data_IF_161179281724
#
_entry.id   IF_161179281724
#
_cell.length_a   1.000
_cell.length_b   1.000
_cell.length_c   1.000
_cell.angle_alpha   90.00
_cell.angle_beta   90.00
_cell.angle_gamma   90.00
#
_symmetry.space_group_name_H-M   'P 1'
#
loop_
_entity.id
_entity.type
_entity.pdbx_description
1 polymer ?
#
# COMPACT_ATOMS: atom_id res chain seq x y z
N UNK A 1 -4.70 26.79 -25.11
CA UNK A 1 -4.48 25.22 -25.25
C UNK A 1 -5.23 24.67 -24.00
N UNK A 2 -6.28 23.43 -25.31
CA UNK A 2 -6.89 22.63 -24.54
C UNK A 2 -6.04 21.29 -24.21
N UNK A 3 -5.99 21.03 -22.65
CA UNK A 3 -5.27 19.61 -22.70
C UNK A 3 -6.60 18.43 -22.27
N UNK A 4 -6.77 17.56 -22.69
CA UNK A 4 -7.37 16.16 -22.14
C UNK A 4 -6.94 14.75 -21.93
N UNK A 5 -6.86 14.65 -20.79
CA UNK A 5 -6.46 13.27 -19.91
C UNK A 5 -7.42 12.45 -19.39
N UNK A 6 -6.70 11.37 -20.35
CA UNK A 6 -7.93 10.02 -19.48
C UNK A 6 -7.49 9.37 -18.44
N UNK A 7 -7.65 9.69 -16.95
CA UNK A 7 -7.08 9.17 -15.52
C UNK A 7 -8.46 8.95 -14.80
N UNK A 8 -7.73 7.96 -14.02
CA UNK A 8 -8.72 6.80 -13.01
C UNK A 8 -8.28 7.67 -11.88
N UNK A 9 -7.47 8.05 -11.11
CA UNK A 9 -6.69 8.42 -10.44
C UNK A 9 -6.79 9.91 -9.88
N UNK A 10 -8.22 10.10 -9.12
CA UNK A 10 -8.68 11.04 -8.45
C UNK A 10 -8.48 12.52 -7.44
N UNK A 11 -6.79 12.35 -7.06
CA UNK A 11 -6.22 13.28 -6.61
C UNK A 11 -5.67 13.80 -7.62
N UNK A 12 -4.98 13.37 -9.06
CA UNK A 12 -4.65 13.79 -9.89
C UNK A 12 -5.72 14.82 -10.40
N UNK A 13 -6.90 14.22 -10.83
CA UNK A 13 -7.69 14.72 -11.74
C UNK A 13 -8.37 16.51 -10.48
N UNK A 14 -8.38 16.12 -9.14
CA UNK A 14 -8.92 16.96 -8.09
C UNK A 14 -7.51 18.17 -8.23
N UNK A 15 -5.80 18.26 -8.40
CA UNK A 15 -5.39 18.99 -8.53
C UNK A 15 -4.93 19.31 -9.74
N UNK A 16 -5.16 18.63 -11.12
CA UNK A 16 -4.54 19.36 -12.66
C UNK A 16 -5.76 19.78 -13.34
N UNK A 17 -7.30 19.52 -12.80
CA UNK A 17 -8.51 19.56 -13.97
C UNK A 17 -9.29 20.24 -13.81
N UNK A 18 -9.67 21.15 -14.63
CA UNK A 18 -10.79 22.31 -14.11
C UNK A 18 -12.25 21.31 -14.52
N UNK A 19 -12.33 20.70 -15.06
CA UNK A 19 -13.52 19.86 -16.09
C UNK A 19 -13.04 18.13 -15.73
N UNK A 20 -14.42 17.50 -15.43
CA UNK A 20 -14.49 15.77 -14.83
C UNK A 20 -15.18 15.72 -15.83
N UNK A 21 -15.35 14.60 -17.17
CA UNK A 21 -16.20 13.85 -17.97
C UNK A 21 -15.95 12.71 -17.80
N UNK A 22 -17.40 12.29 -17.34
CA UNK A 22 -17.56 10.77 -16.64
C UNK A 22 -17.93 10.34 -17.83
N UNK A 23 -17.58 8.65 -18.65
CA UNK A 23 -18.14 8.19 -19.78
C UNK A 23 -18.38 6.53 -18.94
N UNK A 24 -19.56 6.53 -19.43
CA UNK A 24 -20.14 5.33 -19.12
C UNK A 24 -20.95 4.68 -19.71
N UNK A 25 -20.69 3.19 -20.23
CA UNK A 25 -21.50 2.65 -21.25
C UNK A 25 -21.43 3.30 -22.87
N UNK A 26 -20.30 3.16 -22.99
CA UNK A 26 -19.75 4.01 -24.16
C UNK A 26 -20.16 5.56 -24.94
N UNK A 27 -20.95 6.22 -23.72
CA UNK A 27 -21.26 7.56 -24.05
C UNK A 27 -20.74 8.40 -22.52
N UNK A 28 -21.00 9.67 -22.93
CA UNK A 28 -20.89 10.83 -21.78
C UNK A 28 -22.16 10.60 -20.98
N UNK A 29 -21.84 9.95 -19.45
CA UNK A 29 -22.75 10.03 -18.67
C UNK A 29 -22.96 11.82 -17.95
N UNK A 30 -21.95 12.39 -17.61
CA UNK A 30 -22.20 14.31 -17.49
C UNK A 30 -20.66 14.33 -17.65
N UNK A 31 -20.82 15.81 -17.41
CA UNK A 31 -19.33 17.18 -17.83
C UNK A 31 -20.03 17.55 -16.64
N UNK A 32 -18.88 18.04 -15.95
CA UNK A 32 -18.90 19.03 -14.57
C UNK A 32 -17.78 19.58 -14.43
N UNK A 33 -17.43 20.72 -13.53
CA UNK A 33 -16.29 20.81 -12.92
C UNK A 33 -16.18 19.96 -12.17
N UNK A 34 -14.54 19.99 -11.99
CA UNK A 34 -13.78 18.88 -11.48
C UNK A 34 -14.17 18.02 -9.86
N UNK A 35 -13.87 19.53 -8.97
CA UNK A 35 -14.47 19.50 -7.29
C UNK A 35 -16.34 18.92 -7.11
N UNK A 36 -17.31 19.36 -8.84
CA UNK A 36 -18.24 18.77 -8.34
C UNK A 36 -18.58 17.49 -9.23
N UNK A 37 -17.59 17.12 -9.77
CA UNK A 37 -18.16 15.89 -10.70
C UNK A 37 -17.09 14.45 -9.21
N UNK A 38 -15.93 14.74 -8.54
CA UNK A 38 -15.42 14.05 -7.34
C UNK A 38 -16.11 13.70 -6.12
N UNK A 39 -17.41 14.85 -6.01
CA UNK A 39 -18.27 14.26 -5.50
C UNK A 39 -19.94 13.93 -5.23
N UNK A 40 -19.82 13.35 -6.75
CA UNK A 40 -20.97 12.30 -7.32
C UNK A 40 -20.77 11.14 -7.10
N UNK A 41 -20.53 10.65 -5.70
CA UNK A 41 -19.98 9.41 -4.79
C UNK A 41 -20.34 8.36 -5.05
N UNK A 42 -21.69 8.25 -5.39
CA UNK A 42 -22.40 7.26 -6.19
C UNK A 42 -22.18 6.91 -7.84
N UNK A 43 -22.41 7.80 -8.45
CA UNK A 43 -21.83 7.62 -9.68
C UNK A 43 -20.47 7.04 -10.54
N UNK A 44 -19.19 7.85 -8.89
CA UNK A 44 -18.02 7.02 -9.30
C UNK A 44 -17.87 6.06 -8.66
N UNK A 45 -18.34 5.55 -7.60
CA UNK A 45 -18.57 4.13 -7.44
C UNK A 45 -19.29 3.03 -8.15
N UNK A 46 -20.29 3.52 -9.14
CA UNK A 46 -20.73 2.98 -9.51
C UNK A 46 -19.82 2.30 -11.13
N UNK A 47 -19.18 3.21 -11.34
CA UNK A 47 -17.80 3.08 -12.51
C UNK A 47 -16.78 2.33 -11.96
N UNK A 48 -16.68 2.03 -10.64
CA UNK A 48 -15.21 1.68 -9.66
C UNK A 48 -14.40 2.86 -9.98
N UNK A 49 -14.86 4.27 -9.46
CA UNK A 49 -14.06 4.98 -9.51
C UNK A 49 -13.80 5.68 -8.02
N UNK A 50 -12.48 5.25 -7.36
CA UNK A 50 -12.08 6.34 -6.36
C UNK A 50 -11.98 7.32 -6.17
N UNK A 51 -12.86 8.26 -5.16
CA UNK A 51 -12.96 9.54 -4.73
C UNK A 51 -11.55 9.42 -4.02
N UNK A 52 -11.05 10.75 -4.30
CA UNK A 52 -9.79 11.43 -3.58
C UNK A 52 -9.89 10.70 -1.65
N UNK A 53 -8.53 10.30 -1.21
CA UNK A 53 -8.73 9.67 0.01
C UNK A 53 -9.69 10.73 0.86
N UNK A 54 -9.20 12.07 1.15
CA UNK A 54 -9.71 13.01 2.17
C UNK A 54 -11.05 13.22 1.82
N UNK A 55 -11.96 12.90 0.38
CA UNK A 55 -13.41 12.68 -0.02
C UNK A 55 -13.87 11.52 0.56
N UNK A 56 -12.95 10.43 0.87
CA UNK A 56 -13.47 9.02 1.45
C UNK A 56 -13.61 8.93 2.94
N UNK A 57 -12.28 9.66 3.50
CA UNK A 57 -12.03 10.01 4.88
C UNK A 57 -13.49 11.23 5.29
N UNK A 58 -13.81 12.12 4.95
CA UNK A 58 -14.91 12.84 4.94
C UNK A 58 -16.55 12.36 4.60
N UNK A 59 -16.55 11.61 3.94
CA UNK A 59 -17.85 10.71 3.61
C UNK A 59 -18.14 9.57 4.78
N UNK A 60 -16.86 9.49 5.56
CA UNK A 60 -17.12 8.42 6.63
C UNK A 60 -16.83 8.66 8.28
N UNK A 61 -16.95 9.68 8.12
CA UNK A 61 -16.92 10.57 9.32
C UNK A 61 -18.28 10.92 9.49
N UNK A 62 -18.42 11.12 10.78
CA UNK A 62 -20.27 11.58 11.18
C UNK A 62 -20.10 12.75 10.43
N UNK A 63 -21.96 13.04 10.05
CA UNK A 63 -22.26 13.55 9.19
C UNK A 63 -22.45 15.04 9.75
N UNK A 64 -21.81 15.99 8.95
CA UNK A 64 -21.47 17.10 9.66
C UNK A 64 -20.53 18.13 9.86
N UNK A 65 -19.37 16.88 9.93
CA UNK A 65 -17.67 17.49 9.97
C UNK A 65 -16.93 17.35 9.22
N UNK A 66 -17.29 17.11 8.15
CA UNK A 66 -16.53 17.25 7.16
C UNK A 66 -16.55 17.99 5.39
N UNK A 67 -17.63 19.00 5.57
CA UNK A 67 -17.67 19.53 4.37
C UNK A 67 -17.48 21.33 4.59
N UNK A 68 -16.94 20.94 3.11
CA UNK A 68 -16.35 22.71 2.77
C UNK A 68 -17.48 23.44 3.12
N UNK A 69 -17.34 24.90 3.09
CA UNK A 69 -18.40 26.53 3.15
C UNK A 69 -19.64 26.08 1.86
N UNK A 70 -19.58 25.38 0.81
CA UNK A 70 -20.51 25.12 0.13
C UNK A 70 -21.07 24.09 -0.08
N UNK A 71 -21.32 23.00 0.92
CA UNK A 71 -21.98 21.63 1.50
C UNK A 71 -21.29 20.33 0.97
N UNK A 72 -20.27 20.67 0.17
CA UNK A 72 -19.67 19.03 -0.83
C UNK A 72 -18.11 18.85 0.62
N UNK A 73 -17.94 17.41 0.13
CA UNK A 73 -17.04 17.19 0.47
C UNK A 73 -15.72 17.61 0.14
N UNK A 74 -14.54 17.35 1.25
CA UNK A 74 -13.14 17.97 0.64
C UNK A 74 -12.75 17.47 -0.61
N UNK A 75 -11.61 17.97 -1.33
CA UNK A 75 -11.31 16.95 -2.63
C UNK A 75 -9.46 16.67 -2.69
N UNK A 76 -8.83 18.28 -1.66
CA UNK A 76 -7.54 18.29 -1.78
C UNK A 76 -7.44 18.23 -0.09
N UNK A 77 -6.20 18.36 0.07
CA UNK A 77 -5.83 18.30 1.53
C UNK A 77 -6.19 19.62 2.21
N UNK A 78 -6.00 20.26 1.63
CA UNK A 78 -5.74 21.80 2.19
C UNK A 78 -7.48 22.24 2.52
N UNK A 79 -8.40 21.61 1.84
CA UNK A 79 -9.82 21.66 1.89
C UNK A 79 -10.42 21.19 3.10
N UNK A 80 -9.73 19.40 3.35
CA UNK A 80 -9.71 18.61 4.41
C UNK A 80 -9.75 19.43 5.64
N UNK A 81 -7.90 19.92 5.70
CA UNK A 81 -7.56 20.84 7.22
C UNK A 81 -8.94 21.85 7.38
N UNK A 82 -8.89 22.35 6.47
CA UNK A 82 -10.50 23.29 6.71
C UNK A 82 -11.32 22.86 7.21
N UNK A 83 -11.92 21.77 6.48
CA UNK A 83 -13.25 21.31 7.13
C UNK A 83 -13.19 20.69 8.19
N UNK A 84 -12.21 19.81 8.57
CA UNK A 84 -12.32 19.20 9.70
C UNK A 84 -11.13 19.76 10.96
N UNK A 85 -10.77 20.53 10.67
CA UNK A 85 -10.57 21.40 11.71
C UNK A 85 -11.48 22.59 12.42
N UNK A 86 -12.37 23.36 11.36
CA UNK A 86 -13.29 23.77 11.85
C UNK A 86 -14.20 23.32 13.19
N UNK A 87 -14.27 22.07 13.26
CA UNK A 87 -14.94 21.50 14.35
C UNK A 87 -14.12 21.54 15.83
N UNK A 88 -13.02 21.22 14.93
CA UNK A 88 -11.42 20.76 16.94
C UNK A 88 -11.11 21.83 17.25
N UNK A 89 -10.61 23.21 16.49
CA UNK A 89 -10.05 24.51 17.48
C UNK A 89 -10.64 24.86 18.31
N UNK A 90 -9.95 25.05 19.99
CA UNK A 90 -10.76 25.54 21.04
C UNK A 90 -10.95 26.97 20.34
N UNK A 91 -11.71 28.26 20.99
CA UNK A 91 -11.91 29.34 20.29
C UNK A 91 -10.72 30.09 21.11
N UNK A 92 -9.43 30.53 20.08
CA UNK A 92 -8.66 31.45 20.17
C UNK A 92 -7.11 30.82 19.99
N UNK A 93 -6.92 29.80 19.65
CA UNK A 93 -5.49 29.91 18.76
C UNK A 93 -5.09 30.27 17.00
N UNK A 94 -4.91 31.79 17.17
CA UNK A 94 -4.19 31.54 15.69
C UNK A 94 -2.58 30.81 15.73
N UNK A 95 -2.84 29.95 14.99
CA UNK A 95 -1.05 29.17 14.57
C UNK A 95 -0.69 30.45 13.97
N UNK A 96 0.37 30.79 14.63
CA UNK A 96 1.29 31.48 12.80
C UNK A 96 2.10 30.56 12.41
N UNK A 97 1.98 31.39 10.76
CA UNK A 97 2.63 30.26 9.45
C UNK A 97 4.28 30.34 10.29
N UNK A 98 5.25 29.47 10.09
CA UNK A 98 6.02 29.42 10.41
C UNK A 98 7.00 30.21 9.11
N UNK A 99 7.93 31.45 8.89
CA UNK A 99 8.45 31.73 8.09
C UNK A 99 9.42 31.31 7.38
N UNK A 100 10.08 30.36 6.64
CA UNK A 100 11.08 30.01 6.34
C UNK A 100 12.57 30.44 6.38
N UNK A 101 13.25 29.71 7.44
CA UNK A 101 15.01 29.65 7.72
C UNK A 101 15.06 28.32 7.37
N UNK A 102 16.37 28.59 6.20
CA UNK A 102 17.41 27.97 6.10
C UNK A 102 18.11 27.32 6.96
N UNK A 103 18.02 26.38 7.15
CA UNK A 103 19.27 25.63 8.04
C UNK A 103 19.75 24.35 6.77
N UNK A 104 21.29 24.61 6.59
CA UNK A 104 21.75 23.31 5.81
C UNK A 104 21.27 21.73 5.98
N UNK A 105 21.29 20.98 5.36
CA UNK A 105 20.68 19.69 5.57
C UNK A 105 22.47 18.48 6.16
N UNK A 106 21.81 18.48 7.46
CA UNK A 106 22.88 17.36 8.46
C UNK A 106 21.82 16.24 7.58
N UNK A 107 23.02 15.35 7.17
CA UNK A 107 23.17 14.23 6.49
C UNK A 107 22.50 12.84 7.44
N UNK A 108 21.03 12.80 7.45
CA UNK A 108 21.10 11.47 8.59
C UNK A 108 20.73 10.00 7.68
N UNK A 109 22.05 9.48 7.91
CA UNK A 109 21.78 7.66 7.31
C UNK A 109 20.96 7.53 7.95
N UNK A 110 19.45 7.16 7.80
CA UNK A 110 18.96 6.33 8.77
C UNK A 110 19.09 4.33 8.54
N UNK A 111 20.03 4.22 8.37
CA UNK A 111 20.25 2.61 7.89
C UNK A 111 20.69 2.21 8.87
N UNK A 112 20.77 2.61 10.37
CA UNK A 112 21.55 2.00 11.03
C UNK A 112 19.90 1.36 12.86
N UNK A 113 19.29 1.93 12.49
CA UNK A 113 18.42 1.33 13.64
C UNK A 113 17.80 -0.40 13.69
N UNK A 114 18.02 -0.77 12.44
CA UNK A 114 17.21 -1.98 12.02
C UNK A 114 18.25 -3.31 12.43
N UNK A 115 19.60 -3.02 12.31
CA UNK A 115 20.54 -4.27 12.39
C UNK A 115 20.88 -4.47 14.07
N UNK A 116 19.89 -4.15 15.06
CA UNK A 116 20.04 -4.29 16.25
C UNK A 116 18.66 -5.35 16.79
N UNK A 117 17.52 -5.64 15.83
CA UNK A 117 16.33 -6.01 15.92
C UNK A 117 16.45 -7.53 14.91
N UNK A 118 17.45 -7.72 14.11
CA UNK A 118 17.95 -8.40 13.07
C UNK A 118 18.86 -9.37 13.77
N UNK A 119 19.79 -9.10 14.75
CA UNK A 119 21.08 -9.69 15.12
C UNK A 119 20.89 -11.35 15.16
N UNK A 120 20.16 -11.99 14.81
CA UNK A 120 19.64 -13.48 15.24
C UNK A 120 18.96 -14.20 14.32
N UNK A 121 18.57 -12.95 13.03
CA UNK A 121 17.75 -13.79 11.74
C UNK A 121 18.73 -14.29 10.67
N UNK A 122 18.45 -15.36 9.81
CA UNK A 122 19.11 -15.91 9.04
C UNK A 122 18.19 -15.35 7.67
N UNK A 123 18.96 -14.76 6.37
CA UNK A 123 18.03 -13.44 5.64
C UNK A 123 17.70 -14.73 4.57
N UNK A 124 16.49 -15.19 3.86
CA UNK A 124 16.09 -15.45 2.99
C UNK A 124 16.67 -15.01 1.54
N UNK A 125 16.97 -14.12 1.70
CA UNK A 125 17.14 -13.05 0.14
C UNK A 125 18.52 -12.38 0.58
N UNK A 126 19.74 -12.35 -0.30
CA UNK A 126 21.03 -11.17 -0.04
C UNK A 126 21.40 -10.59 -0.94
N UNK A 127 21.47 -9.79 -1.11
CA UNK A 127 22.09 -9.30 -2.11
C UNK A 127 23.17 -8.21 -1.91
N UNK A 128 24.56 -8.43 -2.73
CA UNK A 128 25.87 -8.01 -1.96
C UNK A 128 26.45 -7.21 -3.37
N UNK A 129 27.04 -5.79 -3.32
CA UNK A 129 27.38 -5.35 -4.83
C UNK A 129 26.76 -5.93 -5.94
N UNK A 130 25.40 -5.99 -6.12
CA UNK A 130 24.70 -6.03 -7.06
C UNK A 130 25.06 -5.05 -7.99
N UNK A 131 25.29 -5.20 -9.35
CA UNK A 131 25.44 -4.24 -10.34
C UNK A 131 24.85 -5.02 -11.29
N UNK A 132 23.54 -4.21 -12.42
CA UNK A 132 23.36 -4.76 -13.48
C UNK A 132 22.49 -3.73 -14.17
N UNK A 133 23.07 -3.95 -15.96
CA UNK A 133 22.42 -3.10 -16.73
C UNK A 133 22.15 -4.03 -17.93
N UNK A 134 21.32 -3.10 -19.14
CA UNK A 134 21.21 -3.85 -20.27
C UNK A 134 22.24 -2.86 -21.83
N UNK A 135 22.54 -3.43 -22.56
CA UNK A 135 23.10 -2.78 -23.72
C UNK A 135 21.65 -2.06 -24.64
N UNK A 136 22.51 -0.64 -25.22
CA UNK A 136 21.33 -0.19 -26.09
C UNK A 136 21.88 0.07 -27.56
N UNK A 137 20.73 0.42 -27.63
CA UNK A 137 21.01 0.00 -29.57
C UNK A 137 21.82 1.06 -29.99
N UNK A 138 22.80 1.98 -29.61
CA UNK A 138 23.39 2.56 -29.71
C UNK A 138 24.82 2.70 -29.43
N UNK A 139 25.37 1.88 -29.56
CA UNK A 139 26.56 1.23 -28.44
C UNK A 139 26.79 1.85 -27.35
N UNK A 140 26.02 1.56 -26.28
CA UNK A 140 26.09 1.81 -25.19
C UNK A 140 25.77 1.14 -23.97
N UNK A 141 25.94 1.20 -22.91
CA UNK A 141 25.36 0.58 -21.91
C UNK A 141 24.47 1.24 -20.72
N UNK A 142 23.25 0.82 -20.31
CA UNK A 142 22.31 1.29 -19.38
C UNK A 142 22.57 0.64 -17.71
N UNK A 143 23.02 1.18 -17.17
CA UNK A 143 23.00 0.86 -15.91
C UNK A 143 21.94 0.88 -15.24
N UNK A 144 21.03 -0.15 -14.34
CA UNK A 144 20.07 0.31 -13.78
C UNK A 144 20.10 0.01 -12.67
N UNK A 145 21.38 -1.17 -12.09
CA UNK A 145 21.48 -1.17 -10.67
C UNK A 145 22.74 -1.49 -10.16
N UNK A 146 23.41 -0.34 -9.31
CA UNK A 146 24.77 0.37 -9.01
C UNK A 146 24.93 -0.29 -7.55
N UNK A 147 25.91 -1.61 -7.19
CA UNK A 147 26.27 -1.70 -6.10
C UNK A 147 25.29 -2.05 -4.54
N UNK A 148 24.61 -2.33 -5.50
CA UNK A 148 22.91 -2.69 -4.62
C UNK A 148 23.23 -3.96 -3.45
N UNK A 149 23.24 -3.51 -2.12
CA UNK A 149 23.35 -4.56 -0.82
C UNK A 149 21.90 -4.33 -0.22
N UNK A 150 21.31 -5.56 0.05
CA UNK A 150 20.05 -5.50 0.39
C UNK A 150 19.95 -7.20 1.39
N UNK A 151 19.07 -7.17 2.71
CA UNK A 151 18.82 -8.31 2.91
C UNK A 151 17.39 -8.46 3.24
N UNK A 152 16.83 -9.32 2.70
CA UNK A 152 15.36 -9.81 3.36
C UNK A 152 15.08 -11.06 3.97
N UNK A 153 14.21 -11.12 5.14
CA UNK A 153 14.13 -11.77 6.13
C UNK A 153 13.15 -12.46 6.05
N UNK A 154 12.63 -14.16 6.48
CA UNK A 154 11.69 -14.55 6.75
C UNK A 154 10.44 -13.75 7.51
N UNK A 155 9.29 -13.90 7.11
CA UNK A 155 8.51 -13.10 7.76
C UNK A 155 8.16 -11.59 6.87
N UNK A 156 8.77 -11.20 6.52
CA UNK A 156 8.60 -9.93 5.90
C UNK A 156 8.20 -9.43 4.85
N UNK A 157 7.06 -8.26 4.76
CA UNK A 157 6.14 -8.23 3.55
C UNK A 157 6.74 -7.04 3.09
N UNK A 158 7.80 -6.72 2.04
CA UNK A 158 8.14 -5.91 1.77
C UNK A 158 7.50 -5.41 0.39
N UNK A 159 7.57 -3.54 0.29
CA UNK A 159 7.25 -3.01 -0.70
C UNK A 159 8.85 -2.29 -1.52
N UNK A 160 8.99 -2.57 -2.52
CA UNK A 160 9.78 -1.47 -3.44
C UNK A 160 9.24 -0.54 -4.30
N UNK A 161 9.29 0.61 -3.79
CA UNK A 161 9.04 1.85 -4.58
C UNK A 161 10.29 2.40 -4.98
N UNK A 162 9.34 3.15 -6.09
CA UNK A 162 10.36 4.42 -6.40
C UNK A 162 9.85 4.76 -8.17
N UNK A 163 10.57 5.79 -8.63
CA UNK A 163 9.87 5.64 -10.06
C UNK A 163 9.98 5.06 -11.05
N UNK A 164 9.34 4.94 -12.34
CA UNK A 164 9.85 4.26 -13.45
C UNK A 164 11.27 4.32 -13.49
N UNK A 165 11.59 3.22 -14.08
CA UNK A 165 12.90 2.70 -14.27
C UNK A 165 13.87 2.64 -13.38
N UNK A 166 13.32 3.10 -11.76
CA UNK A 166 14.36 2.86 -10.66
C UNK A 166 15.11 1.67 -10.44
N UNK A 167 14.69 0.24 -11.34
CA UNK A 167 15.16 -0.89 -10.87
C UNK A 167 14.25 -2.12 -10.34
N UNK A 168 13.04 -1.99 -10.04
CA UNK A 168 12.10 -2.48 -9.26
C UNK A 168 11.90 -3.84 -10.31
N UNK A 169 11.95 -3.97 -11.44
CA UNK A 169 11.45 -5.24 -11.95
C UNK A 169 12.89 -5.53 -12.42
N UNK A 170 13.36 -5.64 -12.80
CA UNK A 170 15.17 -5.86 -12.67
C UNK A 170 15.59 -6.50 -11.42
N UNK A 171 15.27 -5.99 -10.37
CA UNK A 171 15.87 -6.49 -9.15
C UNK A 171 14.76 -7.98 -8.89
N UNK A 172 13.47 -8.21 -8.96
CA UNK A 172 12.85 -8.86 -9.12
C UNK A 172 13.02 -10.18 -9.95
N UNK A 173 13.92 -9.86 -11.25
CA UNK A 173 14.12 -10.44 -12.56
C UNK A 173 15.27 -11.43 -11.95
N UNK A 174 16.39 -10.83 -11.13
CA UNK A 174 17.69 -11.30 -10.49
C UNK A 174 17.32 -12.21 -9.70
N UNK A 175 16.27 -11.71 -8.59
CA UNK A 175 15.91 -12.73 -7.96
C UNK A 175 15.32 -14.06 -7.90
N UNK A 176 15.28 -14.40 -9.21
CA UNK A 176 14.33 -15.53 -9.62
C UNK A 176 15.75 -16.44 -10.67
N UNK A 177 16.75 -15.33 -10.73
CA UNK A 177 17.51 -16.37 -11.82
C UNK A 177 17.47 -15.88 -13.06
N UNK A 178 16.26 -15.33 -13.52
CA UNK A 178 15.73 -15.10 -14.99
C UNK A 178 16.72 -14.09 -15.74
N UNK A 179 17.03 -13.04 -14.51
CA UNK A 179 19.09 -12.77 -15.32
C UNK A 179 19.43 -12.88 -14.00
N UNK A 180 20.61 -12.80 -15.04
CA UNK A 180 22.00 -12.96 -14.21
C UNK A 180 22.28 -11.56 -13.65
N UNK A 181 23.16 -10.92 -12.65
CA UNK A 181 23.87 -9.75 -12.20
C UNK A 181 25.12 -9.82 -13.08
N UNK A 182 25.97 -8.43 -13.41
CA UNK A 182 26.52 -8.37 -14.19
C UNK A 182 27.99 -8.25 -12.93
N UNK A 183 27.35 -7.25 -11.91
CA UNK A 183 28.74 -7.85 -10.60
C UNK A 183 27.91 -7.83 -9.36
N UNK A 184 28.64 -8.50 -8.72
CA UNK A 184 28.30 -9.32 -7.06
C UNK A 184 27.61 -10.37 -7.11
N UNK A 185 26.73 -10.74 -6.09
CA UNK A 185 25.99 -11.89 -5.99
C UNK A 185 24.34 -11.45 -5.68
N UNK A 186 23.43 -12.86 -6.15
CA UNK A 186 22.11 -12.34 -5.47
C UNK A 186 22.52 -13.98 -5.21
N UNK A 187 21.73 -14.40 -3.77
CA UNK A 187 21.07 -15.46 -3.06
C UNK A 187 19.83 -15.48 -2.56
N UNK A 188 19.24 -16.50 -3.12
CA UNK A 188 17.77 -16.73 -2.32
C UNK A 188 17.68 -18.08 -1.93
N UNK A 189 16.90 -18.15 -0.62
CA UNK A 189 17.26 -19.23 0.19
C UNK A 189 18.33 -20.33 0.60
N UNK A 190 19.27 -19.42 0.35
CA UNK A 190 21.11 -19.55 0.33
C UNK A 190 21.81 -20.45 -0.49
N UNK A 191 20.85 -20.39 -1.99
CA UNK A 191 21.54 -20.40 -3.37
C UNK A 191 21.61 -19.77 -3.99
N UNK A 192 23.02 -19.06 -4.85
CA UNK A 192 23.44 -17.85 -5.45
C UNK A 192 22.58 -18.34 -7.16
N UNK A 193 21.73 -17.38 -7.56
CA UNK A 193 21.07 -16.96 -8.66
C UNK A 193 21.80 -17.46 -9.99
N UNK A 194 23.00 -17.42 -9.81
CA UNK A 194 24.57 -17.29 -11.08
C UNK A 194 24.63 -19.04 -11.03
N UNK A 195 24.43 -19.81 -10.11
CA UNK A 195 24.72 -21.15 -10.27
C UNK A 195 23.71 -21.92 -10.27
N UNK A 196 22.08 -21.63 -9.98
CA UNK A 196 21.45 -22.39 -9.87
C UNK A 196 20.69 -22.06 -11.20
N UNK A 197 19.76 -23.29 -12.05
CA UNK A 197 19.19 -23.31 -12.95
C UNK A 197 17.30 -22.30 -12.63
N UNK A 198 16.61 -21.45 -13.20
CA UNK A 198 15.87 -20.55 -12.93
C UNK A 198 14.72 -21.76 -12.35
N UNK A 199 14.50 -23.18 -13.00
CA UNK A 199 13.79 -24.04 -12.72
C UNK A 199 14.35 -24.61 -11.19
N UNK A 200 15.27 -24.66 -10.87
CA UNK A 200 15.40 -25.14 -9.03
C UNK A 200 15.00 -23.86 -8.40
N UNK A 201 15.64 -22.72 -8.79
CA UNK A 201 14.40 -21.46 -7.94
C UNK A 201 12.98 -21.38 -7.78
N UNK A 202 12.55 -21.67 -8.80
CA UNK A 202 11.25 -21.69 -9.23
C UNK A 202 10.29 -22.59 -8.47
N UNK A 203 11.11 -23.86 -7.32
CA UNK A 203 10.15 -24.49 -6.63
C UNK A 203 10.22 -23.68 -5.05
N UNK A 204 10.65 -22.57 -4.47
CA UNK A 204 10.46 -22.14 -3.91
C UNK A 204 10.11 -20.77 -4.13
N UNK A 205 10.34 -20.21 -5.06
CA UNK A 205 10.57 -18.59 -5.41
C UNK A 205 9.80 -18.55 -6.81
N UNK A 206 8.77 -17.53 -6.85
CA UNK A 206 7.80 -17.49 -7.53
C UNK A 206 7.65 -16.39 -8.00
N UNK A 207 7.78 -15.71 -9.41
CA UNK A 207 7.58 -14.02 -9.89
C UNK A 207 6.10 -14.37 -10.61
N UNK A 208 5.36 -13.59 -9.99
CA UNK A 208 4.07 -12.83 -10.71
C UNK A 208 4.69 -11.61 -11.80
N UNK A 209 4.32 -11.79 -12.78
CA UNK A 209 4.52 -11.03 -13.81
C UNK A 209 3.74 -9.56 -13.36
N UNK A 210 3.89 -8.45 -13.79
CA UNK A 210 2.84 -7.48 -14.40
C UNK A 210 1.99 -7.29 -15.29
N UNK A 211 1.90 -8.21 -16.54
CA UNK A 211 1.22 -8.76 -17.35
C UNK A 211 0.76 -9.72 -16.74
N UNK A 212 -0.42 -10.03 -16.49
CA UNK A 212 -1.01 -11.54 -15.78
C UNK A 212 -1.38 -12.55 -17.06
N UNK A 213 -1.25 -12.15 -18.48
CA UNK A 213 -1.23 -12.61 -20.06
C UNK A 213 -0.11 -13.90 -20.12
N UNK A 214 1.02 -13.24 -19.40
CA UNK A 214 2.36 -13.28 -19.61
C UNK A 214 2.61 -15.50 -19.11
N UNK A 215 1.08 -15.06 -18.03
CA UNK A 215 1.43 -16.55 -16.91
C UNK A 215 0.73 -17.56 -17.70
N UNK A 216 -0.31 -17.29 -18.40
CA UNK A 216 -1.73 -18.28 -19.39
C UNK A 216 -0.57 -18.95 -20.37
N UNK A 217 -0.52 -20.86 -20.25
CA UNK A 217 0.20 -21.34 -21.51
C UNK A 217 -0.93 -22.44 -21.55
N UNK A 218 -1.99 -22.76 -20.98
CA UNK A 218 -3.01 -23.76 -21.05
C UNK A 218 -4.07 -23.16 -21.74
N UNK A 219 -4.88 -23.79 -22.40
CA UNK A 219 -6.76 -23.36 -22.56
C UNK A 219 -7.84 -23.34 -21.42
N UNK A 220 -7.07 -23.70 -20.17
CA UNK A 220 -8.10 -23.19 -19.53
C UNK A 220 -7.16 -22.63 -17.94
N UNK A 221 -8.07 -22.24 -17.11
CA UNK A 221 -7.24 -21.76 -15.74
C UNK A 221 -7.21 -22.90 -15.08
N UNK A 222 -7.68 -23.09 -15.03
CA UNK A 222 -7.75 -25.10 -13.67
C UNK A 222 -6.46 -25.53 -14.46
N UNK A 223 -6.39 -25.51 -15.98
CA UNK A 223 -5.32 -26.26 -16.72
C UNK A 223 -3.71 -25.25 -16.01
N UNK A 224 -3.44 -24.12 -16.27
CA UNK A 224 -2.90 -23.13 -15.77
C UNK A 224 -2.26 -23.59 -14.40
N UNK A 225 -3.24 -23.46 -13.53
CA UNK A 225 -3.21 -23.72 -12.21
C UNK A 225 -2.00 -24.94 -11.81
N UNK A 226 -2.58 -26.05 -12.14
CA UNK A 226 -2.31 -27.63 -12.49
C UNK A 226 -0.58 -28.07 -13.30
N UNK A 227 -0.65 -26.87 -14.22
CA UNK A 227 0.52 -27.05 -15.25
C UNK A 227 1.74 -27.09 -14.23
N UNK A 228 2.25 -26.62 -13.54
CA UNK A 228 3.90 -26.83 -12.38
C UNK A 228 3.43 -27.70 -11.89
N UNK A 229 2.45 -28.55 -11.55
CA UNK A 229 2.47 -29.66 -9.94
C UNK A 229 2.39 -30.48 -10.70
N UNK A 230 2.00 -30.85 -12.30
CA UNK A 230 1.87 -31.75 -13.06
C UNK A 230 3.42 -32.19 -13.74
N UNK A 231 4.31 -31.02 -14.25
CA UNK A 231 5.40 -31.13 -14.52
C UNK A 231 6.40 -31.61 -13.99
N UNK A 232 6.32 -30.90 -12.99
CA UNK A 232 6.94 -31.53 -11.06
C UNK A 232 6.63 -33.22 -10.70
N UNK A 233 5.56 -33.98 -11.16
CA UNK A 233 5.31 -35.19 -10.60
C UNK A 233 4.52 -35.11 -9.24
N UNK A 234 3.72 -34.16 -8.92
CA UNK A 234 3.49 -33.36 -7.78
C UNK A 234 2.22 -34.77 -7.12
N UNK A 235 2.23 -35.33 -6.23
CA UNK A 235 1.10 -36.14 -6.05
C UNK A 235 -0.58 -34.85 -5.87
N UNK A 236 -1.10 -35.55 -6.27
CA UNK A 236 -2.71 -34.88 -5.36
C UNK A 236 -3.09 -33.86 -6.49
N UNK A 237 -2.54 -33.54 -7.98
CA UNK A 237 -2.12 -32.46 -7.97
C UNK A 237 -4.11 -31.41 -8.65
N UNK A 238 -4.58 -32.41 -8.37
CA UNK A 238 -6.41 -32.38 -8.78
C UNK A 238 -7.20 -31.54 -7.63
N UNK A 239 -6.58 -31.95 -6.52
CA UNK A 239 -7.10 -31.41 -5.34
C UNK A 239 -6.42 -30.55 -4.52
N UNK A 240 -4.94 -29.68 -5.56
CA UNK A 240 -4.50 -28.63 -5.34
C UNK A 240 -4.88 -27.66 -6.11
N UNK A 241 -5.37 -28.13 -7.47
CA UNK A 241 -6.03 -26.70 -8.10
C UNK A 241 -7.66 -26.85 -7.68
N UNK A 242 -8.27 -27.67 -7.12
CA UNK A 242 -10.13 -27.15 -6.32
C UNK A 242 -9.58 -26.18 -5.18
N UNK A 243 -8.57 -26.64 -4.50
CA UNK A 243 -7.95 -25.66 -3.05
C UNK A 243 -7.97 -24.49 -3.83
N UNK A 244 -6.65 -24.46 -4.85
CA UNK A 244 -6.43 -22.91 -4.72
C UNK A 244 -7.74 -22.26 -5.83
N UNK A 245 -8.57 -23.05 -6.99
CA UNK A 245 -10.07 -22.60 -7.31
C UNK A 245 -11.03 -21.68 -6.66
N UNK A 246 -11.15 -22.65 -5.28
CA UNK A 246 -12.04 -21.99 -4.43
C UNK A 246 -10.92 -21.21 -3.30
N UNK A 247 -9.89 -21.40 -3.03
CA UNK A 247 -9.35 -20.19 -2.47
C UNK A 247 -9.59 -18.47 -2.69
N UNK A 248 -9.32 -18.74 -4.67
CA UNK A 248 -9.19 -17.49 -4.77
C UNK A 248 -10.78 -16.73 -5.36
N UNK A 249 -11.58 -17.78 -5.07
CA UNK A 249 -13.12 -17.49 -5.97
C UNK A 249 -12.91 -17.69 -7.23
N UNK A 250 -12.51 -18.87 -8.08
CA UNK A 250 -12.28 -19.20 -9.37
C UNK A 250 -12.80 -20.16 -10.19
N UNK A 251 -14.00 -21.38 -9.36
CA UNK A 251 -14.32 -22.00 -9.87
C UNK A 251 -15.20 -22.21 -10.63
N UNK A 252 -16.13 -20.52 -10.83
CA UNK A 252 -16.98 -20.26 -12.22
C UNK A 252 -15.68 -19.85 -13.43
N UNK A 253 -14.87 -19.72 -13.25
CA UNK A 253 -14.03 -19.24 -13.91
C UNK A 253 -12.66 -20.51 -14.48
N UNK A 254 -12.87 -21.67 -14.45
CA UNK A 254 -12.12 -22.66 -13.86
C UNK A 254 -11.59 -22.94 -15.26
N UNK A 255 -12.78 -23.14 -16.30
CA UNK A 255 -12.58 -23.61 -17.72
C UNK A 255 -12.92 -22.74 -18.64
N UNK A 256 -12.40 -21.54 -18.42
CA UNK A 256 -12.37 -20.83 -18.99
C UNK A 256 -10.92 -20.21 -19.65
N UNK A 257 -10.36 -20.25 -20.94
CA UNK A 257 -9.45 -19.28 -21.09
C UNK A 257 -8.70 -18.03 -20.46
N UNK A 258 -7.60 -18.21 -19.60
CA UNK A 258 -7.27 -17.22 -18.93
C UNK A 258 -7.04 -15.50 -19.56
N UNK A 259 -6.77 -16.35 -20.84
CA UNK A 259 -6.29 -15.07 -21.72
C UNK A 259 -7.62 -13.93 -21.93
N UNK A 260 -9.08 -14.79 -22.08
CA UNK A 260 -10.15 -13.96 -22.50
C UNK A 260 -10.74 -13.50 -21.48
N UNK A 261 -10.32 -13.57 -20.15
CA UNK A 261 -10.99 -12.90 -18.83
C UNK A 261 -10.75 -11.33 -18.71
N UNK A 262 -11.58 -11.13 -17.99
CA UNK A 262 -11.39 -9.34 -17.17
C UNK A 262 -10.08 -9.66 -16.51
N UNK A 263 -8.97 -7.71 -16.79
CA UNK A 263 -7.76 -7.93 -16.00
C UNK A 263 -7.89 -8.10 -14.37
N UNK A 264 -9.03 -8.41 -13.70
CA UNK A 264 -8.85 -8.49 -12.34
C UNK A 264 -8.71 -10.10 -12.54
N UNK A 265 -10.00 -10.97 -13.21
CA UNK A 265 -9.73 -12.13 -13.23
C UNK A 265 -8.64 -12.53 -13.92
N UNK A 266 -8.23 -12.61 -14.38
CA UNK A 266 -6.75 -12.22 -14.75
C UNK A 266 -5.55 -12.60 -13.78
N UNK A 267 -5.73 -11.33 -12.88
CA UNK A 267 -4.88 -11.01 -11.92
C UNK A 267 -4.89 -12.31 -10.80
N UNK A 268 -6.62 -12.36 -10.69
CA UNK A 268 -6.77 -13.64 -9.55
C UNK A 268 -6.28 -14.99 -10.09
N UNK A 269 -6.33 -15.14 -11.48
CA UNK A 269 -5.86 -16.78 -11.68
C UNK A 269 -4.14 -16.06 -11.56
N UNK A 270 -3.18 -15.44 -12.20
CA UNK A 270 -2.04 -15.45 -11.74
C UNK A 270 -1.81 -15.54 -10.57
N UNK A 271 -2.33 -15.17 -9.60
CA UNK A 271 -2.20 -15.16 -8.17
C UNK A 271 -2.19 -16.92 -8.10
N UNK A 272 -3.21 -17.48 -8.51
CA UNK A 272 -3.53 -18.93 -8.59
C UNK A 272 -2.51 -19.80 -8.93
N UNK A 273 -1.65 -19.30 -10.33
CA UNK A 273 -1.10 -20.18 -10.96
C UNK A 273 0.68 -20.33 -9.75
N UNK A 274 0.75 -18.66 -9.53
CA UNK A 274 1.62 -18.69 -8.64
C UNK A 274 1.96 -19.77 -7.29
N UNK A 275 0.87 -19.37 -6.78
CA UNK A 275 0.82 -20.00 -5.39
C UNK A 275 0.18 -21.31 -5.02
N UNK A 276 -0.25 -22.07 -6.53
CA UNK A 276 -0.26 -23.32 -6.28
C UNK A 276 0.84 -24.21 -6.27
N UNK A 277 2.21 -24.00 -6.14
CA UNK A 277 3.19 -24.78 -6.10
C UNK A 277 3.65 -24.72 -4.30
N UNK A 278 3.08 -23.98 -3.81
CA UNK A 278 3.16 -23.28 -2.12
C UNK A 278 5.01 -23.23 -2.03
N UNK A 279 5.20 -22.07 -2.99
CA UNK A 279 6.37 -21.11 -2.77
C UNK A 279 6.48 -20.82 -1.28
N UNK A 280 7.86 -20.44 -0.75
CA UNK A 280 8.19 -19.83 0.27
C UNK A 280 8.75 -18.19 0.05
N UNK A 281 8.49 -17.97 -1.15
CA UNK A 281 8.97 -16.47 -1.63
C UNK A 281 7.95 -15.99 -2.94
N UNK A 282 7.45 -15.12 -2.87
CA UNK A 282 6.81 -14.30 -3.40
C UNK A 282 6.74 -13.58 -4.26
N UNK A 283 7.08 -13.18 -5.27
CA UNK A 283 7.72 -11.96 -5.80
C UNK A 283 6.30 -11.45 -6.88
N UNK A 284 5.62 -10.18 -6.93
CA UNK A 284 5.02 -9.51 -7.64
C UNK A 284 5.55 -8.39 -8.23
N UNK A 285 4.82 -8.15 -9.70
CA UNK A 285 5.26 -6.75 -9.89
C UNK A 285 3.94 -6.12 -10.43
N UNK A 286 3.85 -4.52 -10.12
CA UNK A 286 2.66 -3.74 -10.07
C UNK A 286 1.28 -4.76 -9.56
N UNK A 287 1.04 -5.90 -8.55
CA UNK A 287 0.29 -6.70 -8.36
C UNK A 287 -1.30 -5.68 -8.81
N UNK A 288 -1.39 -4.64 -8.52
CA UNK A 288 -2.57 -3.76 -8.63
C UNK A 288 -2.74 -2.91 -9.48
N UNK A 289 -1.42 -2.87 -11.04
CA UNK A 289 -1.36 -1.69 -12.06
C UNK A 289 -2.51 -2.24 -12.50
N UNK A 290 -3.57 -1.18 -13.10
CA UNK A 290 -4.45 -0.67 -14.14
C UNK A 290 -5.57 -1.76 -13.62
N UNK A 291 -5.97 -2.04 -12.81
CA UNK A 291 -6.61 -2.29 -12.11
C UNK A 291 -8.16 -1.61 -11.46
N UNK A 292 -9.16 -2.07 -11.25
CA UNK A 292 -10.22 -1.06 -10.91
C UNK A 292 -10.76 -1.09 -9.49
N UNK A 293 -10.79 -0.82 -8.93
CA UNK A 293 -11.03 -0.42 -7.06
C UNK A 293 -11.49 -1.82 -6.74
N UNK A 294 -12.90 -2.62 -7.03
CA UNK A 294 -12.93 -4.01 -6.92
C UNK A 294 -12.10 -5.21 -6.74
N UNK A 295 -11.13 -5.08 -8.13
CA UNK A 295 -10.66 -5.79 -8.00
C UNK A 295 -9.20 -5.92 -7.43
N UNK A 296 -9.04 -4.40 -7.39
CA UNK A 296 -7.69 -4.42 -6.38
C UNK A 296 -7.71 -4.30 -4.99
N UNK A 297 -9.16 -4.47 -3.82
CA UNK A 297 -9.28 -4.96 -3.04
C UNK A 297 -9.63 -6.45 -2.92
N UNK A 298 -9.78 -7.10 -3.72
CA UNK A 298 -9.77 -8.54 -3.80
C UNK A 298 -8.41 -9.01 -3.92
N UNK A 299 -7.31 -8.38 -5.16
CA UNK A 299 -6.25 -8.82 -4.75
C UNK A 299 -5.51 -8.14 -3.51
N UNK A 300 -5.64 -7.12 -2.93
CA UNK A 300 -5.18 -7.07 -1.74
C UNK A 300 -5.74 -8.14 -0.70
N UNK A 301 -6.84 -8.23 -0.62
CA UNK A 301 -7.54 -9.31 0.35
C UNK A 301 -6.92 -10.70 0.03
N UNK A 302 -6.38 -10.92 -1.39
CA UNK A 302 -5.88 -12.19 -1.62
C UNK A 302 -4.11 -12.12 -0.53
N UNK A 303 -3.70 -11.13 -1.17
CA UNK A 303 -2.44 -11.17 -0.62
C UNK A 303 -2.04 -11.45 1.02
N UNK A 304 -2.90 -10.36 1.74
CA UNK A 304 -3.30 -10.64 3.16
C UNK A 304 -3.70 -12.29 3.38
N UNK A 305 -4.19 -13.03 2.78
CA UNK A 305 -4.95 -14.17 3.17
C UNK A 305 -3.44 -15.04 2.81
N UNK A 306 -2.85 -14.58 1.86
CA UNK A 306 -1.49 -15.73 0.91
C UNK A 306 -0.23 -15.57 2.61
N UNK A 307 -0.23 -14.76 2.55
CA UNK A 307 0.81 -14.55 4.61
C UNK A 307 0.80 -15.57 5.32
N UNK A 308 -0.24 -16.39 5.45
CA UNK A 308 -0.24 -17.62 6.01
C UNK A 308 0.31 -18.53 5.47
N UNK A 309 0.58 -18.55 4.06
CA UNK A 309 1.21 -19.84 3.62
C UNK A 309 2.59 -19.11 2.87
N UNK A 310 3.15 -18.31 3.12
CA UNK A 310 4.30 -17.95 2.48
C UNK A 310 5.38 -16.58 3.05
N UNK A 311 6.06 -17.38 3.30
CA UNK A 311 7.24 -16.60 4.56
C UNK A 311 7.98 -15.61 3.92
N UNK A 312 7.79 -15.23 2.38
CA UNK A 312 8.32 -13.80 2.37
C UNK A 312 7.92 -13.23 1.02
N UNK A 313 6.59 -11.76 1.15
CA UNK A 313 6.35 -11.14 -0.15
C UNK A 313 7.07 -10.22 -0.48
N UNK A 314 7.12 -10.00 -1.86
CA UNK A 314 8.45 -8.81 -1.92
C UNK A 314 6.75 -8.18 -3.06
N UNK A 315 6.68 -6.77 -3.14
CA UNK A 315 5.89 -6.39 -3.93
C UNK A 315 6.85 -4.98 -4.56
N UNK A 316 6.75 -4.90 -5.84
CA UNK A 316 7.28 -3.73 -6.50
C UNK A 316 5.81 -2.68 -7.07
N UNK A 317 5.98 -1.59 -6.18
CA UNK A 317 4.72 -1.03 -6.61
C UNK A 317 4.83 0.45 -6.65
N UNK A 318 4.15 0.98 -7.82
CA UNK A 318 3.94 2.46 -7.78
C UNK A 318 2.37 3.08 -6.61
N UNK A 319 1.82 2.71 -6.97
CA UNK A 319 0.52 2.30 -5.21
C UNK A 319 0.91 2.23 -4.20
N UNK A 320 1.11 3.46 -3.46
CA UNK A 320 1.39 3.75 -2.32
C UNK A 320 0.61 3.96 -1.23
N UNK A 321 -0.80 3.95 -1.59
CA UNK A 321 -2.09 3.17 -0.72
C UNK A 321 -1.99 2.07 -0.66
N UNK A 322 -1.77 1.48 -1.31
CA UNK A 322 -1.55 -0.14 -1.27
C UNK A 322 -0.01 -0.87 -0.15
N UNK A 323 0.97 -0.02 -0.47
CA UNK A 323 1.94 -0.25 0.14
C UNK A 323 1.88 -0.19 1.10
N UNK A 324 0.82 1.40 2.16
CA UNK A 324 0.82 1.73 3.29
C UNK A 324 0.09 1.24 4.09
N UNK A 325 -0.92 0.23 3.38
CA UNK A 325 -1.92 -0.46 4.23
C UNK A 325 -1.55 -1.97 4.51
N UNK A 326 -0.35 -2.28 3.32
CA UNK A 326 0.12 -3.60 3.55
C UNK A 326 1.61 -4.13 4.34
N UNK A 327 2.49 -3.16 3.64
CA UNK A 327 4.13 -3.54 3.65
C UNK A 327 3.70 -3.07 5.32
N UNK A 328 5.09 -4.47 5.69
CA UNK A 328 6.05 -3.88 7.08
C UNK A 328 6.99 -2.91 6.89
N UNK A 329 7.51 -3.32 5.58
CA UNK A 329 8.94 -2.65 5.27
C UNK A 329 8.84 -2.00 4.10
N UNK A 330 9.26 -0.74 3.67
CA UNK A 330 9.87 0.11 2.38
C UNK A 330 10.85 0.13 2.12
N UNK A 331 11.35 -0.52 0.65
CA UNK A 331 12.88 -0.08 0.10
C UNK A 331 12.09 0.85 -1.03
N UNK A 332 12.68 2.20 -1.41
CA UNK A 332 12.86 3.37 -1.66
C UNK A 332 13.96 2.62 -3.01
N UNK A 333 14.03 2.63 -3.82
CA UNK A 333 14.55 2.55 -5.16
C UNK A 333 14.80 4.24 -5.89
N UNK A 334 15.77 4.43 -5.91
CA UNK A 334 16.07 5.34 -7.09
C UNK A 334 17.52 5.58 -8.03
N UNK A 335 17.53 5.63 -9.27
CA UNK A 335 18.53 4.96 -9.92
C UNK A 335 19.03 4.01 -9.86
N UNK A 336 18.69 2.71 -9.31
CA UNK A 336 19.34 1.55 -9.55
C UNK A 336 20.20 1.78 -7.77
N UNK A 337 19.83 2.61 -6.84
CA UNK A 337 20.49 2.62 -5.43
C UNK A 337 19.42 2.95 -4.55
N UNK A 338 19.34 2.10 -3.40
CA UNK A 338 18.54 2.59 -2.01
C UNK A 338 18.67 3.73 -1.58
N UNK A 339 17.73 4.18 -1.58
CA UNK A 339 17.38 5.28 -0.72
C UNK A 339 16.91 5.40 0.45
N UNK A 340 16.27 4.47 0.59
CA UNK A 340 16.02 4.01 2.34
C UNK A 340 15.25 3.08 2.16
N UNK A 341 15.33 2.30 3.48
CA UNK A 341 14.79 0.74 3.81
C UNK A 341 14.20 0.96 5.36
N UNK A 342 12.80 1.08 5.25
CA UNK A 342 12.36 1.23 6.71
C UNK A 342 11.31 0.84 6.69
N UNK A 343 10.38 1.47 7.67
CA UNK A 343 8.76 0.75 8.00
C UNK A 343 8.12 2.35 7.39
N UNK A 344 6.73 1.67 6.90
CA UNK A 344 5.42 2.54 6.03
C UNK A 344 5.66 3.90 6.21
N UNK A 345 5.84 3.90 8.10
CA UNK A 345 5.39 5.54 8.81
C UNK A 345 6.21 6.09 7.98
N UNK A 346 7.79 5.71 8.85
CA UNK A 346 8.81 6.65 8.64
C UNK A 346 9.11 7.32 7.22
N UNK A 347 9.04 6.29 6.08
CA UNK A 347 9.24 6.42 4.41
C UNK A 347 8.25 7.78 3.77
N UNK A 348 7.31 7.30 4.41
CA UNK A 348 5.92 8.50 3.67
C UNK A 348 5.40 9.68 4.54
N UNK A 349 6.40 9.76 5.93
CA UNK A 349 6.11 11.05 6.62
C UNK A 349 7.73 12.13 5.99
N UNK A 350 8.98 10.94 5.24
CA UNK A 350 10.31 11.89 5.08
C UNK A 350 9.38 12.30 3.35
N UNK A 351 8.69 13.55 3.00
CA UNK A 351 8.39 14.46 2.34
C UNK A 351 9.74 14.95 0.97
N UNK A 352 11.05 15.08 1.52
CA UNK A 352 12.56 15.28 0.86
C UNK A 352 12.99 13.94 0.68
N UNK A 353 12.63 12.48 1.13
CA UNK A 353 13.39 11.17 0.42
C UNK A 353 12.36 11.03 -0.60
N UNK A 354 10.60 11.04 -0.59
CA UNK A 354 9.69 11.18 -1.30
C UNK A 354 9.97 11.67 -2.60
N UNK A 355 10.12 12.80 -2.58
CA UNK A 355 10.41 13.95 -3.80
C UNK A 355 11.67 13.21 -4.68
N UNK A 356 12.97 13.38 -3.55
CA UNK A 356 13.83 12.70 -4.36
C UNK A 356 13.92 11.35 -5.38
N UNK A 357 12.92 10.30 -4.65
CA UNK A 357 12.63 9.05 -5.20
C UNK A 357 11.12 9.59 -6.41
N UNK A 358 11.25 10.70 -6.81
CA UNK A 358 9.62 11.09 -7.48
C UNK A 358 8.47 10.29 -7.03
N UNK A 359 8.27 10.43 -6.03
CA UNK A 359 7.15 9.69 -5.30
C UNK A 359 6.25 10.77 -4.58
N UNK A 360 5.11 10.72 -4.59
CA UNK A 360 3.86 11.67 -3.98
C UNK A 360 3.79 10.86 -2.79
N UNK A 361 3.58 11.78 -1.28
CA UNK A 361 3.08 11.75 -0.28
C UNK A 361 1.36 11.18 -0.45
N UNK A 362 0.59 10.44 0.04
CA UNK A 362 -0.60 9.52 -0.02
C UNK A 362 -1.58 10.88 0.97
N UNK A 363 -2.56 11.17 0.18
CA UNK A 363 -3.78 12.43 0.63
C UNK A 363 -3.64 12.13 2.07
N UNK A 364 -4.00 10.78 2.57
CA UNK A 364 -4.02 10.47 3.91
C UNK A 364 -3.22 10.78 5.43
N UNK A 365 -1.53 10.23 4.64
CA UNK A 365 -0.70 10.91 5.11
C UNK A 365 -0.40 12.29 5.34
N UNK A 366 -0.49 13.31 4.11
CA UNK A 366 -0.72 14.71 5.16
C UNK A 366 -1.76 15.34 5.18
N UNK A 367 -2.75 14.67 5.19
CA UNK A 367 -3.11 14.65 6.01
C UNK A 367 -3.24 14.33 7.77
N UNK A 368 -2.69 13.83 8.02
CA UNK A 368 -2.32 13.04 9.41
C UNK A 368 -1.65 14.62 9.75
N UNK A 369 -0.07 15.12 9.19
CA UNK A 369 0.53 15.47 9.56
C UNK A 369 -0.02 16.91 9.45
N UNK A 370 -1.23 17.18 8.79
CA UNK A 370 -2.02 18.78 9.13
C UNK A 370 -2.71 19.36 9.88
N UNK A 371 -3.33 17.41 10.47
CA UNK A 371 -4.03 17.52 11.83
C UNK A 371 -3.45 17.05 13.08
N UNK A 372 -2.32 17.54 12.89
CA UNK A 372 -1.41 17.12 13.56
C UNK A 372 -1.21 16.04 14.59
N UNK A 373 -1.17 15.02 14.37
CA UNK A 373 -0.96 13.55 14.32
C UNK A 373 0.21 13.25 14.93
N UNK A 374 0.94 13.19 15.97
CA UNK A 374 2.58 12.53 16.42
C UNK A 374 3.05 11.62 15.43
N UNK A 375 2.46 10.43 15.11
CA UNK A 375 2.89 9.48 13.90
C UNK A 375 1.58 9.66 12.58
N UNK A 376 2.78 9.65 11.51
CA UNK A 376 1.30 8.88 10.75
C UNK A 376 0.35 8.23 10.58
N UNK A 377 -1.06 8.88 10.16
CA UNK A 377 -1.87 7.84 9.82
C UNK A 377 -1.62 7.29 8.18
N UNK A 378 -1.33 6.03 8.28
CA UNK A 378 -1.43 5.26 6.73
C UNK A 378 -2.55 5.49 6.15
N UNK A 379 -4.15 5.10 6.60
CA UNK A 379 -4.90 4.49 5.56
C UNK A 379 -6.17 5.53 6.00
N UNK A 380 -7.33 5.42 5.05
CA UNK A 380 -8.51 6.26 5.58
C UNK A 380 -9.15 5.86 6.37
N UNK A 381 -9.12 4.57 6.25
CA UNK A 381 -10.25 3.37 7.45
C UNK A 381 -9.45 3.99 9.13
N UNK A 382 -8.03 4.19 8.87
CA UNK A 382 -7.28 3.88 10.75
C UNK A 382 -7.73 5.85 10.76
N UNK A 383 -7.55 6.62 9.58
CA UNK A 383 -8.10 8.07 9.86
C UNK A 383 -9.23 8.58 10.45
N UNK A 384 -10.12 7.69 9.43
CA UNK A 384 -11.33 8.14 10.32
C UNK A 384 -12.00 7.73 11.53
N UNK A 385 -11.46 6.36 12.19
CA UNK A 385 -11.31 6.15 13.76
C UNK A 385 -10.41 7.10 14.56
N UNK A 386 -9.33 7.39 14.00
CA UNK A 386 -8.34 8.66 14.61
C UNK A 386 -9.57 9.95 14.78
N UNK A 387 -9.94 10.85 13.73
CA UNK A 387 -10.85 11.53 13.66
C UNK A 387 -11.45 11.03 15.00
N UNK A 388 -12.58 10.16 15.09
CA UNK A 388 -13.69 10.07 15.08
C UNK A 388 -13.31 10.05 16.96
N UNK A 389 -12.53 9.38 17.48
CA UNK A 389 -11.94 9.01 18.68
C UNK A 389 -11.31 10.59 19.46
N UNK A 390 -10.66 10.99 18.81
CA UNK A 390 -10.40 12.33 19.19
C UNK A 390 -11.36 13.39 19.47
N UNK A 391 -12.59 13.59 18.37
CA UNK A 391 -13.78 14.10 18.81
C UNK A 391 -14.70 13.57 19.88
N UNK A 392 -14.55 12.29 20.32
CA UNK A 392 -15.22 11.92 21.24
C UNK A 392 -14.54 12.05 22.79
N UNK A 393 -12.91 12.36 22.87
CA UNK A 393 -12.58 12.40 23.67
C UNK A 393 -12.68 14.10 24.53
N UNK A 394 -12.86 14.73 23.46
CA UNK A 394 -13.37 16.19 23.48
C UNK A 394 -14.50 16.73 24.00
N UNK A 395 -15.45 15.53 23.12
CA UNK A 395 -16.77 15.82 24.13
C UNK A 395 -17.01 15.49 25.36
N UNK A 396 -15.98 14.69 25.90
CA UNK A 396 -16.06 14.34 27.69
C UNK A 396 -15.71 15.41 28.36
N UNK A 397 -16.90 15.93 29.15
CA UNK A 397 -16.70 17.16 29.86
C UNK A 397 -15.35 16.53 31.36
N UNK A 398 -14.65 17.69 31.48
CA UNK A 398 -13.89 17.36 33.09
C UNK A 398 -14.48 17.40 33.30
N UNK A 399 -14.28 16.16 34.62
CA UNK A 399 -15.42 15.90 35.91
C UNK A 399 -15.19 17.04 36.46
N UNK A 400 -15.52 17.97 36.70
CA UNK A 400 -15.05 18.81 37.47
C UNK A 400 -14.60 18.42 39.62
N UNK A 401 -13.68 18.30 40.03
CA UNK A 401 -13.31 18.14 41.45
C UNK A 401 -14.47 18.94 42.13
N UNK A 402 -15.87 18.13 42.12
CA UNK A 402 -16.81 18.82 42.88
C UNK A 402 -16.95 18.82 44.63
N UNK A 403 -16.11 19.61 44.95
CA UNK A 403 -16.24 19.66 46.60
C UNK A 403 -16.93 19.16 47.03
N UNK A 404 -17.12 18.16 48.03
CA UNK A 404 -17.82 17.74 48.90
C UNK A 404 -18.21 18.70 49.88
N UNK A 405 -20.48 18.84 50.06
CA UNK A 405 -20.55 20.05 50.79
C UNK A 405 -20.30 19.35 52.48
N UNK A 406 -19.58 19.84 53.17
CA UNK A 406 -19.30 19.71 55.05
C UNK A 406 -20.81 19.66 55.44
N UNK A 407 -21.56 18.82 55.43
CA UNK A 407 -22.84 18.30 56.28
C UNK A 407 -22.51 18.10 57.79
N UNK A 408 -21.82 19.14 58.64
CA UNK A 408 -21.88 18.79 59.93
C UNK A 408 -23.07 18.17 60.47
N UNK A 409 -23.23 16.95 61.27
CA UNK A 409 -23.68 16.67 62.08
C UNK A 409 -23.18 16.45 63.70
N UNK A 410 -24.18 17.21 64.50
CA UNK A 410 -23.53 17.15 65.68
C UNK A 410 -24.02 15.73 66.70
N UNK A 411 -22.45 15.48 66.90
CA UNK A 411 -22.87 13.99 67.88
C UNK A 411 -23.62 14.29 68.91
N UNK A 412 -24.50 13.39 69.67
CA UNK A 412 -25.55 13.21 70.60
C UNK A 412 -25.40 12.25 71.38
N UNK A 413 -24.60 11.80 72.70
CA UNK A 413 -24.26 10.79 73.31
C UNK A 413 -25.53 10.36 73.64
N UNK A 414 -26.58 9.12 73.62
CA UNK A 414 -27.50 8.40 74.33
C UNK A 414 -27.20 6.87 74.38
N UNK A 415 -26.42 6.75 76.08
CA UNK A 415 -26.80 5.27 76.89
C UNK A 415 -27.83 5.05 76.67
N UNK A 416 -27.76 3.56 77.25
CA UNK A 416 -28.74 2.98 77.67
C UNK A 416 -29.61 1.89 76.86
N UNK A 417 -29.83 0.54 77.08
CA UNK A 417 -29.99 -0.56 78.21
C UNK A 417 -30.09 -1.55 77.87
N UNK A 418 -30.23 -2.54 78.49
CA UNK A 418 -30.18 -4.09 77.82
C UNK A 418 -31.66 -4.59 77.96
N UNK A 419 -32.08 -5.23 77.24
CA UNK A 419 -32.81 -6.64 78.18
C UNK A 419 -33.76 -7.39 76.94
N UNK A 420 -33.11 -8.65 77.21
CA UNK A 420 -33.73 -10.07 76.55
C UNK A 420 -33.77 -10.25 75.51
#
# INVERSE_FOLDING_TARGET
KTVIVIEHHSEFIAEYCDEMVLVSDGGVAWKEPAQVGLNRLNDLRAENIHPPQVTQIADAVPAGMATVSDGRYPVTVDEAETALWAESAPPGEQRSVPTEGATEPESHSHSREKDAENGDREPVITLRNVGHGYPTLREGYNQVLDGLNLDLYAGDRVALVGANGSGKSTLLRLLTGLESPDEGTVSVLGQETNDALPEELADDTVYIHQNPEEMFVEDTVRKDIGYYLKNRGAADVESRVEEILTYLDLEALADRDGRLMSVGQQRRASLGIGLATDPTVVLLDEPTGSLDLQSRREVTGILRKAESHVETVVIASHDLQLVAGWADRVIVLNEGDVLADAPPAAVFDDAELLAAADLRQPQVVALSDRLGFDTPVLTTDAMVEAITNKTASDATPAVGDGAAPDTGIPNTTQTLGEEQ
#
